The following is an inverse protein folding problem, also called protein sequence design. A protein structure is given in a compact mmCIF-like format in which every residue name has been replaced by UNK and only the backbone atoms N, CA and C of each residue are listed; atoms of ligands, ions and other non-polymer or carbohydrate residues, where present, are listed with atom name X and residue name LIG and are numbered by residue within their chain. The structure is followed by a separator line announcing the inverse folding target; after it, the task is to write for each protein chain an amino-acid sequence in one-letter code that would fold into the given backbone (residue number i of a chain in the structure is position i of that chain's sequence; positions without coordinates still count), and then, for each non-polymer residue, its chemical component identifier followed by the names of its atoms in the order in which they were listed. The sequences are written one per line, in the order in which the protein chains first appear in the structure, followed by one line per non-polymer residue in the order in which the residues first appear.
data_IF_356551614712
#
_entry.id   IF_356551614712
#
_cell.length_a   1.000
_cell.length_b   1.000
_cell.length_c   1.000
_cell.angle_alpha   90.00
_cell.angle_beta   90.00
_cell.angle_gamma   90.00
#
_symmetry.space_group_name_H-M   'P 1'
#
loop_
_entity.id
_entity.type
_entity.pdbx_description
1 polymer ?
#
# COMPACT_ATOMS: atom_id res chain seq x y z
N UNK A 1 -5.91 -2.90 14.30
CA UNK A 1 -5.20 -1.56 14.28
C UNK A 1 -5.85 -0.61 15.47
N UNK A 2 -5.36 0.33 16.74
CA UNK A 2 -5.31 1.30 17.57
C UNK A 2 -5.44 2.60 16.70
N UNK A 3 -6.52 3.33 16.69
CA UNK A 3 -6.45 5.09 16.51
C UNK A 3 -6.27 5.77 17.36
N UNK A 4 -5.69 7.16 17.28
CA UNK A 4 -5.48 8.38 18.27
C UNK A 4 -6.47 8.26 19.68
N UNK A 5 -7.53 8.25 19.67
CA UNK A 5 -8.28 7.89 20.67
C UNK A 5 -8.52 7.08 21.22
N UNK A 6 -7.78 5.53 20.69
CA UNK A 6 -7.77 4.25 21.35
C UNK A 6 -8.81 3.56 20.95
N UNK A 7 -9.74 3.58 19.85
CA UNK A 7 -10.46 2.59 18.84
C UNK A 7 -9.98 1.64 18.29
N UNK A 8 -10.35 0.73 18.24
CA UNK A 8 -9.96 -0.53 17.10
C UNK A 8 -10.72 -0.75 16.00
N UNK A 9 -9.61 -0.59 14.95
CA UNK A 9 -10.30 -1.06 13.37
C UNK A 9 -9.58 -1.90 12.99
N UNK A 10 -10.06 -2.24 11.46
CA UNK A 10 -8.96 -2.97 10.50
C UNK A 10 -9.18 -2.37 9.65
N UNK A 11 -7.79 -2.25 8.98
CA UNK A 11 -7.16 -1.45 8.08
C UNK A 11 -5.97 -2.29 7.27
N UNK A 12 -6.09 -2.04 5.81
CA UNK A 12 -4.89 -2.28 4.84
C UNK A 12 -3.62 -1.86 5.20
N UNK A 13 -2.48 -2.54 4.96
CA UNK A 13 -1.32 -2.23 5.21
C UNK A 13 -0.47 -2.98 3.84
N UNK A 14 0.21 -2.07 3.25
CA UNK A 14 0.64 -2.07 2.36
C UNK A 14 2.19 -1.79 2.08
N UNK A 15 2.63 -2.98 1.39
CA UNK A 15 3.96 -3.08 2.01
C UNK A 15 4.50 -3.58 0.47
N UNK A 16 5.95 -3.16 0.32
CA UNK A 16 7.18 -3.29 -0.68
C UNK A 16 7.17 -4.63 -0.79
N UNK A 17 7.78 -4.98 -1.90
CA UNK A 17 8.35 -6.59 -2.10
C UNK A 17 9.51 -7.14 -1.07
N UNK A 18 10.29 -6.34 -0.74
CA UNK A 18 11.14 -6.22 0.80
C UNK A 18 10.61 -6.29 1.92
N UNK A 19 9.71 -6.30 2.16
CA UNK A 19 8.50 -6.38 2.86
C UNK A 19 8.54 -5.06 4.20
N UNK A 20 9.08 -3.76 3.45
CA UNK A 20 9.06 -2.23 3.74
C UNK A 20 7.85 -1.25 3.84
N UNK A 21 7.14 -0.96 4.40
CA UNK A 21 5.87 -0.34 4.78
C UNK A 21 6.17 0.65 4.22
N UNK A 22 4.58 0.65 3.21
CA UNK A 22 4.64 2.08 2.01
C UNK A 22 4.02 2.77 2.50
N UNK A 23 2.59 2.57 3.11
CA UNK A 23 1.42 2.73 3.60
C UNK A 23 0.36 2.09 4.34
N UNK A 24 -1.02 2.70 4.61
CA UNK A 24 -1.94 2.18 5.13
C UNK A 24 -3.06 2.91 4.90
N UNK A 25 -4.24 1.59 4.83
CA UNK A 25 -5.45 2.66 4.80
C UNK A 25 -6.40 4.16 5.60
N UNK A 26 -6.16 4.93 5.27
CA UNK A 26 -6.40 6.04 5.82
C UNK A 26 -8.26 5.99 6.30
N UNK A 27 -8.90 4.72 5.50
CA UNK A 27 -10.33 4.66 6.22
C UNK A 27 -10.13 3.14 7.05
N UNK A 28 -11.10 2.49 7.66
CA UNK A 28 -10.95 1.61 8.06
C UNK A 28 -11.91 0.91 7.03
N UNK A 29 -11.39 -0.71 6.74
CA UNK A 29 -12.46 -1.64 5.70
C UNK A 29 -13.36 -1.66 6.15
N UNK A 30 -14.51 -1.35 5.17
CA UNK A 30 -15.64 -1.90 5.34
C UNK A 30 -15.80 -2.99 4.38
N UNK A 31 -16.73 -3.86 4.53
CA UNK A 31 -17.43 -4.92 4.03
C UNK A 31 -18.15 -4.74 2.92
N UNK A 32 -17.71 -4.81 1.61
CA UNK A 32 -18.65 -4.95 0.46
C UNK A 32 -19.11 -6.40 -0.39
N UNK A 33 -19.65 -6.54 -0.83
CA UNK A 33 -20.54 -7.58 -1.73
C UNK A 33 -21.68 -7.32 -2.57
N UNK A 34 -21.88 -8.36 -3.74
CA UNK A 34 -22.52 -8.20 -4.60
C UNK A 34 -23.48 -9.42 -4.39
N UNK A 35 -23.28 -10.08 -3.52
CA UNK A 35 -24.05 -11.28 -2.72
C UNK A 35 -23.90 -11.81 -1.10
N UNK A 36 -24.42 -12.26 -1.04
CA UNK A 36 -24.03 -12.87 0.70
C UNK A 36 -23.19 -13.81 1.00
N UNK A 37 -23.06 -14.24 0.01
CA UNK A 37 -21.57 -15.31 -0.02
C UNK A 37 -20.56 -14.46 -0.41
N UNK A 38 -20.52 -13.66 -0.93
CA UNK A 38 -18.93 -12.61 -1.01
C UNK A 38 -19.15 -12.11 0.47
N UNK A 39 -20.54 -11.36 1.08
CA UNK A 39 -20.30 -11.10 2.43
C UNK A 39 -19.69 -12.04 3.81
N UNK A 40 -19.99 -13.22 3.22
CA UNK A 40 -19.80 -14.01 4.14
C UNK A 40 -17.68 -14.75 4.04
N UNK A 41 -17.60 -14.56 2.78
CA UNK A 41 -15.95 -14.40 2.70
C UNK A 41 -15.53 -13.30 3.11
N UNK A 42 -15.81 -11.74 2.89
CA UNK A 42 -15.25 -10.96 3.88
C UNK A 42 -15.08 -10.63 5.11
N UNK A 43 -16.06 -11.01 5.75
CA UNK A 43 -16.39 -11.51 7.57
C UNK A 43 -15.64 -12.69 7.77
N UNK A 44 -15.29 -13.51 7.36
CA UNK A 44 -14.43 -14.84 7.16
C UNK A 44 -13.06 -14.19 7.48
N UNK A 45 -12.30 -13.27 6.19
CA UNK A 45 -10.86 -12.46 6.51
C UNK A 45 -11.43 -11.60 7.40
N UNK A 46 -12.29 -10.91 7.50
CA UNK A 46 -11.90 -9.77 8.78
C UNK A 46 -11.78 -10.39 9.72
N UNK A 47 -12.27 -11.60 10.62
CA UNK A 47 -12.44 -12.69 11.57
C UNK A 47 -10.86 -13.35 11.68
N UNK A 48 -10.40 -13.42 10.62
CA UNK A 48 -8.65 -13.48 10.46
C UNK A 48 -7.94 -12.16 10.84
N UNK A 49 -8.34 -11.27 10.55
CA UNK A 49 -7.29 -9.84 11.29
C UNK A 49 -7.35 -9.95 13.02
N UNK A 50 -8.35 -10.42 13.32
CA UNK A 50 -7.93 -10.89 15.27
C UNK A 50 -7.13 -11.94 15.55
N UNK A 51 -6.44 -12.75 15.09
CA UNK A 51 -5.81 -13.08 15.16
C UNK A 51 -4.19 -12.33 15.01
N UNK A 52 -4.43 -11.49 14.28
CA UNK A 52 -2.82 -10.48 13.65
C UNK A 52 -2.85 -9.60 14.61
N UNK A 53 -1.22 -9.54 14.87
CA UNK A 53 -0.68 -8.11 15.42
C UNK A 53 -1.38 -6.76 15.59
N UNK A 54 -2.19 -6.45 17.23
CA UNK A 54 -2.56 -4.95 16.66
C UNK A 54 -1.28 -4.25 16.99
N UNK A 55 -1.61 -3.43 16.02
CA UNK A 55 -0.61 -1.85 15.29
C UNK A 55 -1.43 -0.38 15.90
N UNK A 56 -0.83 0.66 16.03
CA UNK A 56 -0.72 1.68 16.68
C UNK A 56 -0.84 2.55 14.89
N UNK A 57 -2.04 3.53 14.60
CA UNK A 57 -1.51 4.53 13.90
C UNK A 57 -0.51 5.38 13.80
N UNK A 58 -0.43 5.90 15.09
CA UNK A 58 0.74 6.81 15.62
C UNK A 58 1.75 6.32 15.42
N UNK A 59 2.10 4.91 15.35
CA UNK A 59 3.54 4.71 15.43
C UNK A 59 3.66 4.05 13.97
N UNK A 60 2.99 3.81 13.28
CA UNK A 60 2.98 3.52 11.94
C UNK A 60 3.56 5.43 10.63
N UNK A 61 2.36 6.53 11.60
CA UNK A 61 2.95 7.59 10.79
C UNK A 61 4.44 8.28 11.28
N UNK A 62 4.60 7.39 12.87
CA UNK A 62 6.09 8.26 12.62
C UNK A 62 6.73 7.46 12.15
N UNK A 63 6.76 5.86 11.43
CA UNK A 63 7.62 5.16 11.18
C UNK A 63 7.62 5.25 9.39
N UNK A 64 6.32 6.25 8.88
CA UNK A 64 6.27 6.31 7.67
C UNK A 64 7.10 7.83 6.83
N UNK A 65 6.77 8.75 8.14
CA UNK A 65 7.57 10.00 8.09
C UNK A 65 9.09 10.25 8.73
N UNK A 66 9.73 8.93 8.95
CA UNK A 66 11.20 8.51 9.31
C UNK A 66 11.74 8.18 8.21
N UNK A 67 10.65 7.03 7.15
CA UNK A 67 11.13 6.74 6.02
C UNK A 67 11.25 8.13 4.76
N UNK A 68 10.45 8.98 4.66
CA UNK A 68 10.41 9.99 3.78
C UNK A 68 11.58 11.09 4.07
N UNK A 69 12.19 11.13 5.38
CA UNK A 69 13.37 11.68 5.17
C UNK A 69 14.57 10.99 4.86
N UNK A 70 14.83 9.62 5.01
CA UNK A 70 15.61 8.58 3.81
C UNK A 70 16.02 8.27 2.50
N UNK A 71 14.68 9.14 1.61
CA UNK A 71 14.20 8.79 0.71
C UNK A 71 14.27 9.98 -0.41
N UNK A 72 14.75 10.73 -0.18
CA UNK A 72 15.47 11.24 -1.22
C UNK A 72 16.68 10.58 -2.12
N UNK A 73 15.81 9.53 -2.57
CA UNK A 73 16.55 8.81 -3.70
C UNK A 73 16.21 9.70 -5.19
N UNK A 74 17.61 10.24 -5.73
CA UNK A 74 17.59 11.16 -6.93
C UNK A 74 16.37 10.00 -7.94
N UNK A 75 15.44 10.78 -8.03
CA UNK A 75 14.50 9.85 -9.03
C UNK A 75 15.25 10.09 -10.23
N UNK A 76 16.08 8.32 -11.09
CA UNK A 76 16.47 8.77 -12.06
C UNK A 76 16.49 9.70 -13.33
N UNK A 77 16.81 9.96 -14.40
CA UNK A 77 16.80 11.48 -14.81
C UNK A 77 15.26 11.22 -15.42
N UNK A 78 14.09 12.29 -15.69
CA UNK A 78 13.06 12.91 -15.75
C UNK A 78 13.24 12.43 -17.57
N UNK A 79 12.75 11.33 -17.89
CA UNK A 79 12.97 11.33 -19.50
C UNK A 79 11.57 11.86 -19.66
N UNK A 80 11.39 12.64 -21.37
CA UNK A 80 10.05 13.07 -21.59
C UNK A 80 9.36 11.67 -22.05
N UNK A 81 8.55 11.80 -22.34
CA UNK A 81 7.08 10.90 -22.94
C UNK A 81 8.12 10.70 -24.85
N UNK A 82 8.56 11.71 -25.31
CA UNK A 82 9.15 12.14 -26.48
C UNK A 82 10.47 11.66 -26.72
N UNK A 83 11.25 11.30 -25.40
CA UNK A 83 13.03 10.38 -25.39
C UNK A 83 12.68 8.88 -25.33
N UNK A 84 11.24 8.27 -24.58
CA UNK A 84 10.94 6.89 -24.67
C UNK A 84 10.43 6.50 -25.95
N UNK A 85 9.84 7.17 -26.70
CA UNK A 85 9.62 7.12 -27.91
C UNK A 85 10.35 6.53 -28.61
N UNK A 86 11.67 7.28 -28.99
CA UNK A 86 12.54 7.47 -29.94
C UNK A 86 13.96 6.27 -29.75
N UNK A 87 13.84 5.62 -28.16
CA UNK A 87 14.32 4.50 -27.59
C UNK A 87 13.99 3.38 -27.99
N UNK A 88 12.40 3.24 -28.19
CA UNK A 88 11.59 2.26 -28.55
C UNK A 88 11.79 2.03 -29.97
N UNK A 89 11.54 3.10 -30.67
CA UNK A 89 11.79 3.36 -32.03
C UNK A 89 13.15 2.59 -33.13
N UNK A 90 14.11 3.10 -32.46
CA UNK A 90 15.33 2.53 -32.34
C UNK A 90 15.73 0.94 -31.82
N UNK A 91 14.89 0.34 -31.24
CA UNK A 91 15.36 -1.20 -31.19
C UNK A 91 14.44 -2.20 -32.11
N UNK A 92 13.58 -1.69 -33.15
CA UNK A 92 12.66 -2.24 -33.85
C UNK A 92 13.62 -2.47 -35.29
N UNK A 93 14.54 -2.46 -35.38
CA UNK A 93 15.80 -3.38 -36.57
C UNK A 93 16.98 -3.83 -35.96
N UNK A 94 16.71 -5.33 -36.29
CA UNK A 94 17.76 -5.65 -37.72
C UNK A 94 17.06 -7.05 -38.17
N UNK A 95 16.71 -6.97 -39.23
CA UNK A 95 17.63 -8.28 -40.74
C UNK A 95 16.20 -8.86 -41.09
#
# INVERSE_FOLDING_TARGET
MRDEIGRYSIRELFYERDGRLITYSKTPVAPVGSSSEDLLLQMRELRGAFDLPILSTVELDATLSKQEKTGQKETGPRISLEQIKVELAGEAEPA
#
